data_IF_248461392680
#
_entry.id   IF_248461392680
#
_cell.length_a   1.000
_cell.length_b   1.000
_cell.length_c   1.000
_cell.angle_alpha   90.00
_cell.angle_beta   90.00
_cell.angle_gamma   90.00
#
_symmetry.space_group_name_H-M   'P 1'
#
loop_
_entity.id
_entity.type
_entity.pdbx_description
1 polymer ?
#
# COMPACT_ATOMS: atom_id res chain seq x y z
N UNK A 1 -8.64 -7.55 -5.46
CA UNK A 1 -8.57 -5.79 -4.74
C UNK A 1 -8.29 -6.18 -3.57
N UNK A 2 -7.41 -5.03 -2.85
CA UNK A 2 -6.86 -5.40 -1.26
C UNK A 2 -7.85 -3.71 -0.92
N UNK A 3 -8.84 -3.93 -0.33
CA UNK A 3 -9.79 -3.33 0.14
C UNK A 3 -8.97 -1.78 1.20
N UNK A 4 -8.79 -3.01 1.90
CA UNK A 4 -8.28 -2.61 3.43
C UNK A 4 -6.72 -1.41 2.96
N UNK A 5 -6.08 -1.75 2.19
CA UNK A 5 -4.77 -0.65 1.76
C UNK A 5 -5.79 0.37 0.97
N UNK A 6 -6.52 0.52 0.51
CA UNK A 6 -7.27 1.37 -0.22
C UNK A 6 -7.43 2.30 0.67
N UNK A 7 -8.47 1.85 1.76
CA UNK A 7 -9.50 2.59 2.25
C UNK A 7 -8.23 3.45 3.50
N UNK A 8 -7.12 2.54 3.96
CA UNK A 8 -5.88 3.26 4.48
C UNK A 8 -5.44 4.48 4.02
N UNK A 9 -5.28 4.69 2.53
CA UNK A 9 -4.41 5.43 1.71
C UNK A 9 -5.78 6.66 1.86
N UNK A 10 -7.06 6.13 1.62
CA UNK A 10 -8.08 7.20 1.85
C UNK A 10 -8.45 8.30 2.94
N UNK A 11 -8.38 7.41 4.06
CA UNK A 11 -8.26 7.76 5.54
C UNK A 11 -7.69 8.79 5.72
N UNK A 12 -6.04 8.79 4.88
CA UNK A 12 -4.77 9.73 5.34
C UNK A 12 -4.95 10.85 4.07
N UNK A 13 -6.30 10.79 3.05
CA UNK A 13 -6.61 11.52 2.15
C UNK A 13 -5.27 11.44 1.19
N UNK A 14 -4.54 10.90 1.15
CA UNK A 14 -3.53 10.84 0.16
C UNK A 14 -3.29 10.02 -1.13
N UNK A 15 -3.41 10.85 -2.60
CA UNK A 15 -3.47 10.06 -3.35
C UNK A 15 -2.16 8.65 -3.76
N UNK A 16 -2.30 8.11 -4.71
CA UNK A 16 -1.06 6.93 -5.16
C UNK A 16 0.15 7.43 -5.44
N UNK A 17 0.46 8.39 -5.77
CA UNK A 17 1.82 9.59 -6.33
C UNK A 17 2.48 10.02 -5.11
N UNK A 18 1.43 10.06 -4.14
CA UNK A 18 1.82 10.44 -2.84
C UNK A 18 2.31 9.50 -1.90
N UNK A 19 1.59 8.33 -1.76
CA UNK A 19 2.20 7.34 -0.91
C UNK A 19 3.21 6.49 -1.57
N UNK A 20 3.38 6.82 -3.04
CA UNK A 20 4.44 5.60 -4.13
C UNK A 20 5.74 6.45 -3.55
N UNK A 21 5.61 7.62 -4.23
CA UNK A 21 7.11 8.41 -3.44
C UNK A 21 7.04 8.24 -1.83
N UNK A 22 6.22 8.33 -0.98
CA UNK A 22 6.44 7.82 0.40
C UNK A 22 7.72 6.73 0.75
N UNK A 23 7.18 5.72 -0.74
CA UNK A 23 7.10 4.84 -0.09
C UNK A 23 8.38 3.63 -1.36
N UNK A 24 9.11 4.81 -1.80
CA UNK A 24 10.06 5.07 -2.66
C UNK A 24 10.00 3.70 -4.05
N UNK A 25 8.65 3.99 -4.46
CA UNK A 25 8.33 2.72 -5.40
C UNK A 25 7.24 3.53 -6.66
N UNK A 26 6.84 2.74 -7.78
CA UNK A 26 6.20 3.91 -8.32
C UNK A 26 4.58 3.92 -8.17
N UNK A 27 4.05 5.02 -8.88
CA UNK A 27 2.19 4.57 -8.60
C UNK A 27 1.33 3.49 -9.08
N UNK A 28 2.08 3.45 -10.57
CA UNK A 28 1.87 2.10 -11.35
C UNK A 28 1.97 0.96 -10.21
N UNK A 29 3.27 0.60 -9.52
CA UNK A 29 3.10 -0.32 -8.45
C UNK A 29 2.54 -0.48 -7.87
N UNK A 30 2.62 0.83 -7.12
CA UNK A 30 1.15 0.96 -5.60
C UNK A 30 -0.04 0.43 -6.31
N UNK A 31 -0.35 1.26 -7.66
CA UNK A 31 -2.04 1.00 -7.77
C UNK A 31 -1.97 -1.09 -8.25
N UNK A 32 -1.06 -1.61 -8.76
CA UNK A 32 -0.76 -3.47 -9.05
C UNK A 32 -0.97 -3.94 -7.47
N UNK A 33 -0.50 -3.50 -6.41
CA UNK A 33 -0.45 -4.06 -5.42
C UNK A 33 -1.98 -3.59 -4.82
N UNK A 34 -2.47 -2.50 -4.99
CA UNK A 34 -3.86 -2.25 -4.67
C UNK A 34 -4.91 -3.12 -5.14
N UNK A 35 -4.74 -3.11 -6.26
CA UNK A 35 -5.47 -3.94 -7.07
C UNK A 35 -5.54 -5.53 -6.80
N UNK A 36 -4.48 -6.37 -6.55
CA UNK A 36 -4.04 -7.56 -6.63
C UNK A 36 -2.94 -8.18 -7.35
N UNK A 37 -2.59 -7.37 -8.55
CA UNK A 37 -1.95 -7.68 -9.23
C UNK A 37 -0.55 -7.95 -9.24
N UNK A 38 0.05 -7.16 -8.58
CA UNK A 38 1.05 -7.57 -7.73
C UNK A 38 1.63 -7.51 -6.42
N UNK A 39 1.87 -8.60 -5.61
CA UNK A 39 2.63 -8.93 -4.81
C UNK A 39 3.91 -8.01 -3.97
N UNK A 40 3.97 -7.40 -3.45
CA UNK A 40 5.05 -6.33 -3.20
C UNK A 40 6.28 -7.57 -2.00
N UNK A 41 7.82 -6.70 -2.52
CA UNK A 41 8.39 -7.71 -1.16
C UNK A 41 8.03 -7.85 0.42
N UNK A 42 8.58 -8.90 1.24
CA UNK A 42 8.22 -8.43 2.04
C UNK A 42 8.92 -7.46 3.02
N UNK A 43 9.71 -6.83 2.80
CA UNK A 43 10.46 -5.73 3.29
C UNK A 43 9.42 -4.34 2.72
N UNK A 44 9.03 -4.45 1.54
CA UNK A 44 8.20 -3.49 1.27
C UNK A 44 6.26 -3.35 2.21
N UNK A 45 5.98 -5.04 1.76
CA UNK A 45 5.18 -5.07 2.59
C UNK A 45 5.38 -4.73 4.11
N UNK A 46 6.30 -4.65 5.02
CA UNK A 46 6.37 -4.35 5.80
C UNK A 46 6.49 -2.79 5.92
N UNK A 47 7.04 -2.42 5.14
CA UNK A 47 7.33 -0.19 4.85
C UNK A 47 6.00 0.14 5.28
N UNK A 48 4.66 -0.14 3.89
CA UNK A 48 3.49 -0.33 4.07
C UNK A 48 2.20 -0.08 5.40
N UNK A 49 2.89 -1.37 6.03
CA UNK A 49 2.50 -1.73 6.80
C UNK A 49 2.66 -0.89 8.17
N UNK A 50 3.68 -0.72 8.40
CA UNK A 50 4.41 0.51 9.41
C UNK A 50 3.68 1.98 8.61
N UNK A 51 4.08 1.90 7.66
CA UNK A 51 3.08 3.78 7.26
C UNK A 51 2.12 3.76 7.20
N UNK A 52 1.00 2.78 7.38
CA UNK A 52 -0.58 2.74 7.84
C UNK A 52 -0.76 2.32 9.18
N UNK A 53 0.08 2.10 10.09
CA UNK A 53 0.38 1.58 11.54
C UNK A 53 -0.45 0.38 11.30
N UNK A 54 -0.27 -0.97 10.90
CA UNK A 54 -1.27 -1.41 10.80
C UNK A 54 -0.49 -2.89 10.37
N UNK A 55 -0.93 -3.84 10.39
CA UNK A 55 -0.14 -5.36 10.18
C UNK A 55 -0.28 -5.81 8.61
N UNK A 56 1.00 -6.32 8.24
CA UNK A 56 0.89 -7.27 7.18
C UNK A 56 -0.59 -7.87 6.87
N UNK A 57 -0.88 -8.72 7.89
CA UNK A 57 -2.31 -9.71 7.71
C UNK A 57 -2.94 -8.87 7.35
N UNK A 58 -3.33 -7.61 8.25
CA UNK A 58 -4.82 -6.60 8.46
C UNK A 58 -4.56 -6.21 6.60
N UNK A 59 -3.84 -5.77 5.74
CA UNK A 59 -3.54 -4.83 4.93
C UNK A 59 -3.45 -5.81 3.64
N UNK A 60 -3.32 -6.72 3.25
CA UNK A 60 -2.86 -7.54 2.57
C UNK A 60 -3.91 -9.22 2.25
N UNK A 61 -4.49 -9.70 3.54
CA UNK A 61 -5.62 -10.52 3.48
C UNK A 61 -7.00 -9.69 4.38
#
# INVERSE_FOLDING_TARGET
MRKKLIISRQNMRLKRPEVAQILGITPQFLGAIERGERNPSLNLAKNIADFYNSSIDELFF
#
